data_IF_418673396437
#
_entry.id   IF_418673396437
#
_cell.length_a   1.000
_cell.length_b   1.000
_cell.length_c   1.000
_cell.angle_alpha   90.00
_cell.angle_beta   90.00
_cell.angle_gamma   90.00
#
_symmetry.space_group_name_H-M   'P 1'
#
loop_
_entity.id
_entity.type
_entity.pdbx_description
1 polymer ?
#
# COMPACT_ATOMS: atom_id res chain seq x y z
N UNK A 1 14.34 -21.35 0.54
CA UNK A 1 12.84 -20.68 1.61
C UNK A 1 13.82 -18.90 0.89
N UNK A 2 12.35 -18.53 0.11
CA UNK A 2 12.71 -17.02 -0.52
C UNK A 2 13.13 -16.20 1.17
N UNK A 3 14.04 -15.62 1.46
CA UNK A 3 13.95 -14.69 2.97
C UNK A 3 13.13 -13.47 2.73
N UNK A 4 11.56 -14.03 3.64
CA UNK A 4 10.79 -13.05 3.29
C UNK A 4 10.58 -12.09 3.97
N UNK A 5 11.14 -10.53 4.08
CA UNK A 5 11.44 -9.48 4.74
C UNK A 5 10.16 -9.63 5.53
N UNK A 6 9.96 -9.14 6.64
CA UNK A 6 8.87 -8.39 7.21
C UNK A 6 9.19 -7.20 7.74
N UNK A 7 7.62 -5.81 7.38
CA UNK A 7 7.71 -4.95 8.03
C UNK A 7 6.66 -4.49 8.77
N UNK A 8 7.37 -3.79 9.47
CA UNK A 8 6.97 -3.32 10.80
C UNK A 8 5.74 -2.03 10.06
N UNK A 9 4.76 -1.81 10.06
CA UNK A 9 3.98 -0.58 9.33
C UNK A 9 3.47 -0.18 11.24
N UNK A 10 3.41 1.49 11.05
CA UNK A 10 2.15 2.18 11.98
C UNK A 10 1.26 2.49 11.15
N UNK A 11 0.41 2.78 12.05
CA UNK A 11 -0.67 3.48 11.58
C UNK A 11 -1.18 4.88 12.44
N UNK A 12 -1.02 5.90 11.36
CA UNK A 12 -0.77 7.25 11.71
C UNK A 12 0.47 7.66 12.88
N UNK A 13 0.04 8.47 13.17
CA UNK A 13 0.99 8.56 14.49
C UNK A 13 1.42 7.71 15.95
N UNK A 14 0.75 6.63 15.74
CA UNK A 14 1.04 5.35 16.54
C UNK A 14 1.66 4.79 16.66
N UNK A 15 2.42 5.07 18.09
CA UNK A 15 3.88 4.47 18.19
C UNK A 15 3.91 2.66 17.91
N UNK A 16 2.65 1.85 18.18
CA UNK A 16 2.23 0.78 17.74
C UNK A 16 2.89 0.32 16.33
N UNK A 17 3.44 -0.78 16.33
CA UNK A 17 4.23 -1.62 15.24
C UNK A 17 2.90 -2.93 14.98
N UNK A 18 2.81 -3.19 13.84
CA UNK A 18 2.10 -3.96 13.06
C UNK A 18 2.91 -5.23 12.02
N UNK A 19 2.91 -6.12 12.61
CA UNK A 19 4.29 -6.84 11.19
C UNK A 19 3.30 -7.72 9.84
N UNK A 20 4.17 -7.05 8.83
CA UNK A 20 3.15 -7.79 7.88
C UNK A 20 4.41 -8.67 6.89
N UNK A 21 4.20 -9.32 6.62
CA UNK A 21 5.02 -10.16 5.07
C UNK A 21 5.05 -8.92 3.67
N UNK A 22 6.12 -8.79 3.19
CA UNK A 22 6.70 -7.86 2.29
C UNK A 22 6.32 -8.54 0.93
N UNK A 23 6.32 -9.74 0.97
CA UNK A 23 5.92 -10.45 -0.05
C UNK A 23 7.19 -10.11 -1.09
N UNK A 24 6.68 -10.20 -2.59
CA UNK A 24 7.32 -9.86 -3.42
C UNK A 24 7.49 -8.66 -3.74
N UNK A 25 7.61 -7.49 -2.72
CA UNK A 25 7.55 -5.99 -2.78
C UNK A 25 8.53 -5.85 -2.61
N UNK A 26 9.81 -4.70 -2.94
CA UNK A 26 10.95 -4.26 -2.62
C UNK A 26 10.39 -2.82 -1.65
N UNK A 27 10.85 -3.09 -0.77
CA UNK A 27 10.16 -1.57 0.70
C UNK A 27 11.16 -1.58 0.97
N UNK A 28 11.35 0.13 1.57
CA UNK A 28 12.12 0.29 2.85
C UNK A 28 11.19 0.93 3.57
N UNK A 29 12.39 1.52 4.68
CA UNK A 29 11.49 2.20 5.93
C UNK A 29 11.16 3.78 5.12
N UNK A 30 10.24 4.18 5.64
CA UNK A 30 9.21 5.24 5.26
C UNK A 30 8.49 5.02 4.06
N UNK A 31 8.96 3.88 3.45
CA UNK A 31 7.79 3.82 2.33
C UNK A 31 5.77 3.08 2.93
N UNK A 32 5.54 4.07 1.90
CA UNK A 32 3.84 3.64 1.97
C UNK A 32 3.42 2.28 1.54
N UNK A 33 2.42 1.39 2.48
CA UNK A 33 1.95 0.30 1.42
C UNK A 33 0.82 -0.14 2.42
N UNK A 34 0.08 -0.56 1.11
CA UNK A 34 -1.33 -0.95 1.62
C UNK A 34 -1.22 -2.46 2.72
N UNK A 35 -2.21 -2.26 3.44
CA UNK A 35 -2.42 -3.45 4.28
C UNK A 35 -4.02 -3.70 4.39
N UNK A 36 -3.93 -4.99 4.52
CA UNK A 36 -5.29 -5.42 4.61
C UNK A 36 -5.96 -5.50 6.38
N UNK A 37 -6.78 -4.14 6.86
CA UNK A 37 -7.31 -4.17 8.61
C UNK A 37 -8.60 -4.63 8.14
N UNK A 38 -9.26 -5.84 8.70
CA UNK A 38 -10.80 -6.38 9.14
C UNK A 38 -11.41 -5.72 7.82
N UNK A 39 -11.04 -6.69 5.99
CA UNK A 39 -11.86 -6.73 5.58
C UNK A 39 -12.03 -5.05 4.51
N UNK A 40 -10.79 -4.03 4.98
CA UNK A 40 -10.89 -3.02 4.04
C UNK A 40 -9.30 -2.75 4.03
N UNK A 41 -8.82 -2.00 3.12
CA UNK A 41 -7.09 -1.62 2.78
C UNK A 41 -6.73 -0.48 3.34
N UNK A 42 -5.95 -0.24 3.95
CA UNK A 42 -5.32 0.53 4.84
C UNK A 42 -4.20 1.28 4.01
N UNK A 43 -3.70 2.22 3.67
CA UNK A 43 -2.47 2.97 3.40
C UNK A 43 -1.80 3.63 4.71
N UNK A 44 -0.15 2.80 5.05
CA UNK A 44 0.17 3.00 6.22
C UNK A 44 1.89 3.14 6.01
N UNK A 45 2.48 3.25 6.91
CA UNK A 45 4.01 4.03 6.76
C UNK A 45 5.41 2.62 6.93
N UNK A 46 5.22 2.24 6.82
CA UNK A 46 7.10 1.00 7.09
C UNK A 46 7.97 2.14 7.83
N UNK A 47 7.79 1.50 9.29
CA UNK A 47 8.70 1.66 10.26
C UNK A 47 9.72 0.65 10.48
N UNK A 48 9.84 -0.10 10.09
CA UNK A 48 10.93 -0.81 10.15
C UNK A 48 10.87 -1.87 9.26
N UNK A 49 11.94 -2.64 8.89
CA UNK A 49 12.47 -3.68 8.03
C UNK A 49 13.05 -4.87 8.86
N UNK A 50 12.11 -6.03 8.99
CA UNK A 50 12.88 -7.16 10.10
C UNK A 50 12.62 -8.66 9.10
N UNK A 51 14.34 -9.45 9.22
CA UNK A 51 14.42 -10.58 8.63
C UNK A 51 13.72 -11.37 9.41
N UNK A 52 12.75 -11.60 10.56
CA UNK A 52 11.93 -12.80 11.29
C UNK A 52 11.37 -12.14 11.77
N UNK A 53 9.60 -12.23 12.20
CA UNK A 53 8.51 -12.22 13.05
C UNK A 53 7.81 -14.03 13.42
N UNK A 54 7.34 -13.93 14.88
CA UNK A 54 6.43 -14.92 14.80
C UNK A 54 4.91 -14.21 14.60
N UNK A 55 4.53 -12.98 14.59
CA UNK A 55 3.14 -11.81 14.61
C UNK A 55 2.97 -12.12 13.10
N UNK A 56 3.70 -11.95 12.31
CA UNK A 56 3.29 -11.66 10.89
C UNK A 56 2.29 -12.92 10.16
N UNK A 57 0.95 -12.83 9.84
CA UNK A 57 0.28 -13.81 9.54
C UNK A 57 -0.29 -13.17 7.70
N UNK A 58 -0.17 -12.26 7.74
CA UNK A 58 -0.83 -11.56 6.27
C UNK A 58 0.24 -10.96 5.59
N UNK A 59 0.74 -10.90 4.24
CA UNK A 59 1.40 -10.06 3.67
C UNK A 59 0.68 -8.28 2.88
N UNK A 60 1.53 -7.49 2.76
CA UNK A 60 0.55 -6.28 2.33
C UNK A 60 0.12 -6.57 0.51
N UNK A 61 -0.47 -6.10 0.28
CA UNK A 61 -1.04 -6.12 -0.81
C UNK A 61 -1.05 -5.67 -2.02
N UNK A 62 0.09 -4.06 -1.56
CA UNK A 62 0.92 -3.41 -2.57
C UNK A 62 1.65 -2.40 -2.22
N UNK A 63 2.59 -1.61 -2.77
CA UNK A 63 3.32 -0.30 -2.67
C UNK A 63 2.50 0.81 -2.89
N UNK A 64 2.38 1.80 -2.15
CA UNK A 64 1.14 2.96 -2.24
C UNK A 64 2.31 4.00 -2.65
N UNK A 65 2.15 4.06 -3.79
CA UNK A 65 3.27 5.44 -4.49
C UNK A 65 2.46 6.69 -4.69
N UNK A 66 1.51 6.86 -4.42
CA UNK A 66 0.50 8.16 -4.24
C UNK A 66 1.41 8.80 -4.01
N UNK A 67 1.08 10.31 -4.18
CA UNK A 67 1.03 11.54 -3.78
C UNK A 67 0.40 11.38 -1.83
N UNK A 68 0.19 12.25 -1.13
CA UNK A 68 -0.80 13.05 -0.16
C UNK A 68 -1.97 13.69 -0.74
N UNK A 69 -1.66 14.56 -1.86
CA UNK A 69 -2.79 14.69 -2.85
C UNK A 69 -3.41 14.39 -3.69
N UNK A 70 -2.90 12.72 -4.13
CA UNK A 70 -3.82 11.64 -4.88
C UNK A 70 -4.25 11.03 -3.89
N UNK A 71 -3.57 10.55 -2.62
CA UNK A 71 -4.64 10.07 -2.07
C UNK A 71 -6.20 10.56 -1.34
N UNK A 72 -5.79 11.70 -1.13
CA UNK A 72 -7.02 12.69 -0.56
C UNK A 72 -7.67 12.73 -1.73
N UNK A 73 -7.70 12.69 -3.17
CA UNK A 73 -8.15 12.95 -4.35
C UNK A 73 -9.44 12.10 -3.99
N UNK A 74 -10.29 12.71 -4.61
CA UNK A 74 -11.66 11.74 -4.80
C UNK A 74 -12.59 11.86 -5.81
N UNK A 75 -13.25 11.23 -6.51
CA UNK A 75 -14.40 11.56 -7.35
C UNK A 75 -15.61 12.23 -6.51
N UNK A 76 -16.58 13.14 -6.91
CA UNK A 76 -17.36 13.24 -6.35
C UNK A 76 -18.74 12.23 -5.51
N UNK A 77 -18.03 10.84 -5.84
CA UNK A 77 -19.11 9.95 -5.52
C UNK A 77 -18.46 8.94 -4.35
N UNK A 78 -17.56 9.98 -3.85
CA UNK A 78 -16.37 9.68 -2.88
C UNK A 78 -15.30 8.47 -3.16
N UNK A 79 -15.48 8.23 -4.12
CA UNK A 79 -14.30 6.81 -4.85
C UNK A 79 -13.10 7.36 -4.95
N UNK A 80 -11.67 6.58 -4.92
CA UNK A 80 -10.42 7.74 -5.37
C UNK A 80 -9.82 7.25 -6.53
N UNK A 81 -9.51 9.13 -7.05
CA UNK A 81 -8.99 8.89 -7.95
C UNK A 81 -8.00 8.15 -8.87
N UNK A 82 -6.98 7.50 -7.86
CA UNK A 82 -5.71 6.89 -8.02
C UNK A 82 -5.92 5.76 -7.56
N UNK A 83 -5.49 4.42 -8.09
CA UNK A 83 -5.01 3.30 -7.15
C UNK A 83 -3.73 3.51 -6.48
N UNK A 84 -3.41 2.76 -5.82
CA UNK A 84 -2.12 2.36 -5.24
C UNK A 84 -0.70 2.82 -5.93
N UNK A 85 -0.70 2.17 -7.12
CA UNK A 85 0.42 2.56 -8.31
C UNK A 85 0.49 3.64 -8.96
N UNK A 86 -0.30 4.55 -8.46
CA UNK A 86 -0.42 6.01 -9.41
C UNK A 86 -1.06 6.08 -10.17
N UNK A 87 -1.67 5.21 -11.02
CA UNK A 87 -2.63 5.22 -12.54
C UNK A 87 -4.00 5.81 -11.97
N UNK A 88 -4.18 6.59 -12.75
CA UNK A 88 -5.52 7.27 -12.91
C UNK A 88 -6.91 6.29 -13.06
N UNK A 89 -8.07 6.17 -12.16
CA UNK A 89 -9.27 5.67 -11.90
C UNK A 89 -10.18 6.35 -12.58
N UNK A 90 -10.80 5.96 -13.62
CA UNK A 90 -12.80 5.89 -13.69
C UNK A 90 -12.93 6.41 -12.66
N UNK A 91 -14.51 6.75 -12.30
CA UNK A 91 -15.51 7.33 -11.39
C UNK A 91 -15.87 6.06 -11.18
N UNK A 92 -16.25 4.27 -11.38
CA UNK A 92 -16.13 3.40 -11.19
C UNK A 92 -14.81 2.30 -10.01
N UNK A 93 -13.49 3.37 -10.10
CA UNK A 93 -12.47 2.97 -9.73
C UNK A 93 -12.35 1.76 -10.60
N UNK A 94 -12.29 1.94 -11.87
CA UNK A 94 -11.59 1.01 -13.07
C UNK A 94 -10.51 1.93 -13.40
N UNK A 95 -9.30 1.21 -14.12
CA UNK A 95 -7.98 2.02 -14.66
C UNK A 95 -8.64 2.42 -16.02
N UNK A 96 -8.27 3.91 -16.23
CA UNK A 96 -8.73 4.15 -17.83
C UNK A 96 -7.90 4.30 -18.39
N UNK A 97 -8.72 3.53 -19.64
CA UNK A 97 -8.19 3.12 -20.70
C UNK A 97 -6.78 3.71 -21.43
N UNK A 98 -6.84 4.89 -20.95
CA UNK A 98 -5.81 5.79 -21.94
C UNK A 98 -4.62 5.39 -21.23
N UNK A 99 -4.28 4.96 -19.81
CA UNK A 99 -3.40 4.82 -18.76
C UNK A 99 -2.57 3.01 -19.61
N UNK A 100 -3.26 2.43 -20.13
CA UNK A 100 -2.70 1.46 -20.70
C UNK A 100 -1.68 1.52 -22.27
N UNK A 101 -1.83 2.18 -22.39
CA UNK A 101 -0.96 2.94 -24.10
C UNK A 101 0.21 2.76 -23.77
N UNK A 102 1.04 3.33 -22.64
CA UNK A 102 2.35 4.16 -22.70
C UNK A 102 3.15 3.23 -21.45
N UNK A 103 3.25 1.93 -21.28
CA UNK A 103 3.67 1.13 -20.81
C UNK A 103 4.74 0.67 -21.41
N UNK A 104 5.95 0.63 -21.54
CA UNK A 104 7.07 -0.48 -22.49
C UNK A 104 7.06 -2.05 -21.79
#
# INVERSE_FOLDING_TARGET
>A
MTDQKIVAVKFGESDKTYDYFAGAFDVAVGSRVMVPVRGRETSVTVAEIKDRSDAAKTAILAVDVRTDEQRAAKHPNGRHQWSPDGTLLDENGNRSIFDDVDKP
#
